data_IF_087610150519
#
_entry.id   IF_087610150519
#
_cell.length_a   1.000
_cell.length_b   1.000
_cell.length_c   1.000
_cell.angle_alpha   90.00
_cell.angle_beta   90.00
_cell.angle_gamma   90.00
#
_symmetry.space_group_name_H-M   'P 1'
#
loop_
_entity.id
_entity.type
_entity.pdbx_description
1 polymer ?
#
# COMPACT_ATOMS: atom_id res chain seq x y z
N UNK A 1 39.73 -28.85 45.51
CA UNK A 1 40.58 -28.49 44.50
C UNK A 1 40.03 -28.10 42.97
N UNK A 2 40.25 -27.08 42.57
CA UNK A 2 40.12 -26.39 41.11
C UNK A 2 39.17 -25.97 40.50
N UNK A 3 38.61 -24.54 41.23
CA UNK A 3 38.33 -24.02 40.67
C UNK A 3 38.44 -23.14 39.50
N UNK A 4 37.47 -22.79 38.15
CA UNK A 4 37.75 -22.26 37.18
C UNK A 4 36.88 -21.99 36.28
N UNK A 5 36.31 -20.33 37.14
CA UNK A 5 35.28 -19.92 36.53
C UNK A 5 35.78 -19.62 34.36
N UNK A 6 34.55 -19.32 34.17
CA UNK A 6 34.93 -18.67 32.72
C UNK A 6 35.58 -17.64 32.73
N UNK A 7 35.67 -16.83 31.81
CA UNK A 7 35.97 -15.79 31.87
C UNK A 7 34.83 -14.53 31.49
N UNK A 8 34.99 -13.60 32.11
CA UNK A 8 33.90 -12.17 31.74
C UNK A 8 34.46 -11.37 30.55
N UNK A 9 34.52 -11.24 29.68
CA UNK A 9 34.41 -9.98 28.69
C UNK A 9 33.59 -9.20 29.21
N UNK A 10 33.81 -8.18 29.74
CA UNK A 10 33.37 -6.72 29.14
C UNK A 10 32.84 -6.19 28.27
N UNK A 11 31.87 -5.60 27.86
CA UNK A 11 31.84 -4.16 27.26
C UNK A 11 32.06 -3.02 27.43
N UNK A 12 33.01 -2.50 26.26
CA UNK A 12 32.82 -1.12 26.52
C UNK A 12 33.17 -0.09 25.25
N UNK A 13 31.96 0.13 24.56
CA UNK A 13 31.97 1.59 23.87
C UNK A 13 32.47 1.55 22.25
N UNK A 14 31.89 1.33 21.72
CA UNK A 14 31.37 2.44 20.56
C UNK A 14 32.49 2.95 20.00
N UNK A 15 32.72 2.47 18.79
CA UNK A 15 33.04 3.58 17.62
C UNK A 15 32.23 3.59 16.15
N UNK A 16 31.21 3.97 15.81
CA UNK A 16 30.55 4.70 14.56
C UNK A 16 31.71 4.28 13.46
N UNK A 17 31.35 4.08 12.35
CA UNK A 17 31.67 4.28 11.09
C UNK A 17 30.32 2.92 10.20
N UNK A 18 29.37 3.07 9.96
CA UNK A 18 28.45 2.15 8.92
C UNK A 18 29.50 2.18 7.68
N UNK A 19 29.37 0.77 6.90
CA UNK A 19 28.87 0.46 6.07
C UNK A 19 28.90 -0.60 5.77
N UNK A 20 27.82 -1.44 6.21
CA UNK A 20 26.62 -2.29 6.28
C UNK A 20 26.77 -2.94 4.71
N UNK A 21 27.53 -3.74 3.95
CA UNK A 21 27.50 -3.76 3.01
C UNK A 21 26.36 -4.46 1.99
N UNK A 22 25.57 -3.53 1.46
CA UNK A 22 24.38 -3.30 0.75
C UNK A 22 24.20 -2.89 -0.59
N UNK A 23 25.27 -4.30 -0.92
CA UNK A 23 25.67 -4.86 -2.41
C UNK A 23 23.84 -4.28 -3.17
N UNK A 24 23.36 -3.33 -3.67
CA UNK A 24 22.13 -3.17 -4.21
C UNK A 24 21.71 -4.11 -4.90
N UNK A 25 20.35 -4.63 -4.88
CA UNK A 25 20.41 -5.76 -6.12
C UNK A 25 21.12 -5.49 -7.34
N UNK A 26 20.80 -4.05 -8.14
CA UNK A 26 21.45 -4.11 -9.05
C UNK A 26 23.21 -4.41 -9.40
N UNK A 27 24.18 -3.79 -8.13
CA UNK A 27 25.33 -4.46 -8.10
C UNK A 27 25.31 -6.22 -8.38
N UNK A 28 24.44 -6.97 -7.35
CA UNK A 28 24.17 -8.46 -7.41
C UNK A 28 23.42 -8.69 -9.17
N UNK A 29 22.97 -8.01 -10.04
CA UNK A 29 22.47 -8.72 -11.25
C UNK A 29 23.73 -8.19 -11.80
N UNK A 30 24.30 -6.82 -11.76
CA UNK A 30 25.64 -6.69 -12.42
C UNK A 30 26.75 -8.05 -12.53
N UNK A 31 26.50 -8.29 -11.25
CA UNK A 31 27.72 -9.37 -10.68
C UNK A 31 27.61 -10.59 -11.62
N UNK A 32 26.21 -10.76 -11.45
CA UNK A 32 25.77 -12.33 -12.16
C UNK A 32 25.48 -12.03 -13.66
N UNK A 33 24.97 -11.31 -14.40
CA UNK A 33 25.39 -10.88 -15.83
C UNK A 33 26.78 -11.27 -16.21
N UNK A 34 28.09 -10.28 -15.29
CA UNK A 34 29.30 -10.59 -15.58
C UNK A 34 29.76 -12.27 -15.45
N UNK A 35 29.14 -12.68 -14.84
CA UNK A 35 29.67 -14.33 -14.61
C UNK A 35 28.99 -14.98 -15.59
N UNK A 36 27.56 -14.40 -15.95
CA UNK A 36 26.98 -15.42 -17.53
C UNK A 36 27.52 -14.94 -18.36
N UNK A 37 28.19 -14.07 -18.54
CA UNK A 37 29.12 -13.42 -20.04
C UNK A 37 30.61 -14.59 -19.70
N UNK A 38 31.11 -14.75 -18.68
CA UNK A 38 32.41 -15.48 -18.41
C UNK A 38 32.08 -16.79 -18.61
N UNK A 39 30.68 -17.43 -18.08
CA UNK A 39 30.53 -18.86 -18.84
C UNK A 39 30.00 -19.19 -20.02
N UNK A 40 29.64 -18.34 -20.49
CA UNK A 40 29.24 -18.05 -22.15
C UNK A 40 30.81 -18.34 -22.81
N UNK A 41 32.01 -17.18 -22.29
CA UNK A 41 33.23 -17.30 -23.00
C UNK A 41 33.82 -18.39 -22.70
N UNK A 42 33.74 -19.11 -21.38
CA UNK A 42 34.79 -20.67 -21.26
C UNK A 42 33.62 -21.63 -22.09
N UNK A 43 32.05 -21.57 -21.92
CA UNK A 43 31.53 -22.55 -22.96
C UNK A 43 32.14 -22.52 -24.57
N UNK A 44 32.72 -20.97 -25.29
CA UNK A 44 32.92 -20.87 -26.21
C UNK A 44 34.24 -21.82 -26.65
N UNK A 45 35.14 -21.39 -25.76
CA UNK A 45 36.57 -21.70 -25.22
C UNK A 45 36.28 -23.03 -25.50
N UNK A 46 35.73 -24.02 -24.71
CA UNK A 46 35.77 -25.21 -24.37
C UNK A 46 34.84 -26.11 -25.61
N UNK A 47 34.51 -25.41 -26.83
CA UNK A 47 33.52 -26.13 -27.86
C UNK A 47 35.05 -26.12 -28.83
N UNK A 48 35.69 -24.63 -28.80
CA UNK A 48 36.96 -24.78 -30.08
C UNK A 48 37.94 -25.73 -29.27
N UNK A 49 38.12 -25.87 -28.23
CA UNK A 49 39.16 -27.31 -27.79
C UNK A 49 38.61 -28.91 -28.09
N UNK A 50 37.68 -28.67 -28.41
CA UNK A 50 36.67 -30.39 -28.65
C UNK A 50 37.05 -30.36 -30.06
N UNK A 51 36.25 -29.40 -30.91
CA UNK A 51 36.68 -29.64 -32.61
C UNK A 51 38.03 -29.58 -32.59
N UNK A 52 39.18 -29.45 -32.17
CA UNK A 52 41.03 -29.23 -32.36
C UNK A 52 40.51 -30.24 -31.81
N UNK A 53 40.78 -31.49 -30.60
CA UNK A 53 40.73 -32.47 -30.29
C UNK A 53 40.31 -33.43 -31.23
N UNK A 54 38.96 -32.81 -31.92
CA UNK A 54 38.39 -34.21 -32.53
C UNK A 54 39.02 -34.27 -34.34
N UNK A 55 39.42 -33.30 -34.64
CA UNK A 55 40.38 -32.83 -35.85
C UNK A 55 41.82 -33.74 -35.56
N UNK A 56 42.57 -33.75 -34.10
CA UNK A 56 44.05 -34.09 -34.00
C UNK A 56 43.61 -35.60 -33.95
N UNK A 57 42.16 -36.37 -33.44
CA UNK A 57 41.90 -37.69 -33.02
C UNK A 57 41.85 -38.14 -34.69
N UNK A 58 41.32 -37.35 -35.85
CA UNK A 58 40.91 -38.14 -36.87
C UNK A 58 42.27 -38.17 -37.75
N UNK A 59 43.05 -37.39 -37.34
CA UNK A 59 44.48 -37.57 -37.38
C UNK A 59 45.45 -38.99 -37.39
N UNK A 60 45.28 -38.79 -35.89
CA UNK A 60 45.46 -39.75 -36.03
C UNK A 60 45.07 -41.44 -35.67
N UNK A 61 43.90 -41.64 -36.40
CA UNK A 61 43.26 -42.65 -37.17
C UNK A 61 43.78 -43.02 -38.77
N UNK A 62 43.98 -41.82 -38.90
CA UNK A 62 44.79 -42.21 -40.38
C UNK A 62 46.45 -42.32 -40.42
N UNK A 63 46.83 -41.53 -39.32
CA UNK A 63 48.05 -42.36 -39.30
C UNK A 63 48.08 -43.85 -39.03
N UNK A 64 47.26 -43.98 -37.98
CA UNK A 64 47.49 -45.30 -37.77
C UNK A 64 46.90 -46.38 -38.64
N UNK A 65 45.98 -46.21 -39.67
CA UNK A 65 45.85 -46.85 -40.94
C UNK A 65 47.15 -46.69 -41.36
N UNK A 66 47.98 -45.88 -42.33
CA UNK A 66 48.83 -46.03 -43.01
C UNK A 66 50.35 -46.40 -42.42
N UNK A 67 50.52 -46.87 -41.05
CA UNK A 67 51.37 -47.15 -40.35
C UNK A 67 50.61 -48.80 -40.63
N UNK A 68 49.56 -49.56 -40.19
CA UNK A 68 49.15 -50.83 -40.90
C UNK A 68 49.61 -51.36 -42.03
N UNK A 69 49.23 -50.09 -42.84
CA UNK A 69 49.12 -50.66 -44.36
C UNK A 69 50.79 -50.82 -44.85
N UNK A 70 51.89 -49.88 -44.37
CA UNK A 70 53.49 -50.09 -44.28
C UNK A 70 53.69 -51.28 -43.52
N UNK A 71 53.02 -51.70 -42.55
CA UNK A 71 53.62 -53.33 -41.88
C UNK A 71 53.37 -54.23 -42.48
N UNK A 72 51.65 -54.15 -43.04
CA UNK A 72 51.50 -55.10 -44.04
C UNK A 72 52.55 -55.18 -45.18
N UNK A 73 52.46 -54.80 -45.90
CA UNK A 73 53.83 -54.53 -47.55
C UNK A 73 54.69 -54.71 -47.20
N UNK A 74 55.79 -54.50 -45.30
CA UNK A 74 56.59 -54.99 -45.16
C UNK A 74 57.12 -56.35 -44.76
N UNK A 75 55.36 -57.10 -44.37
CA UNK A 75 55.51 -58.47 -43.84
C UNK A 75 55.17 -59.22 -45.30
N UNK A 76 54.92 -58.64 -46.45
CA UNK A 76 54.61 -59.56 -47.67
C UNK A 76 56.13 -59.36 -48.20
N UNK A 77 56.70 -58.96 -48.08
CA UNK A 77 57.96 -58.40 -48.89
C UNK A 77 59.38 -59.49 -48.18
N UNK A 78 59.04 -59.29 -46.59
CA UNK A 78 59.94 -60.72 -45.92
C UNK A 78 59.57 -62.11 -46.59
N UNK A 79 58.34 -62.26 -46.88
CA UNK A 79 57.47 -63.37 -47.19
C UNK A 79 58.38 -63.95 -48.27
N UNK A 80 58.47 -62.94 -49.41
CA UNK A 80 58.93 -63.09 -50.62
C UNK A 80 60.44 -63.20 -50.79
N UNK A 81 60.85 -62.54 -49.82
CA UNK A 81 62.37 -62.68 -49.79
C UNK A 81 63.17 -63.98 -49.50
N UNK A 82 62.34 -64.88 -48.27
CA UNK A 82 62.33 -65.94 -47.63
C UNK A 82 62.00 -67.27 -48.70
N UNK A 83 61.11 -66.98 -49.91
CA UNK A 83 61.01 -67.81 -50.64
C UNK A 83 61.76 -67.86 -51.79
N UNK A 84 62.83 -67.08 -52.02
CA UNK A 84 63.85 -66.84 -52.65
C UNK A 84 64.99 -67.32 -52.62
N UNK A 85 65.34 -67.75 -51.37
CA UNK A 85 66.57 -68.24 -50.94
C UNK A 85 67.01 -69.42 -50.54
N UNK A 86 66.02 -70.70 -51.06
CA UNK A 86 66.25 -72.02 -50.94
C UNK A 86 67.17 -72.52 -51.99
N UNK A 87 67.42 -71.77 -53.45
CA UNK A 87 68.65 -72.37 -54.22
C UNK A 87 69.80 -71.66 -54.54
N UNK A 88 70.96 -72.37 -54.03
CA UNK A 88 71.94 -72.60 -53.91
C UNK A 88 73.12 -72.97 -52.63
N UNK A 89 73.96 -74.08 -52.49
CA UNK A 89 74.99 -74.05 -53.08
C UNK A 89 75.54 -75.87 -53.37
N UNK A 90 76.05 -76.34 -54.28
CA UNK A 90 76.80 -77.44 -54.47
C UNK A 90 78.07 -77.34 -53.73
N UNK A 91 78.49 -78.79 -53.87
CA UNK A 91 80.04 -79.42 -53.94
C UNK A 91 79.76 -81.04 -53.44
N UNK A 92 80.15 -81.44 -55.11
CA UNK A 92 80.63 -83.27 -55.02
C UNK A 92 81.91 -82.93 -55.81
N UNK A 93 82.80 -84.49 -54.79
CA UNK A 93 84.02 -83.99 -55.07
C UNK A 93 84.64 -85.55 -55.22
N UNK A 94 84.64 -86.23 -56.64
CA UNK A 94 85.16 -87.44 -56.97
C UNK A 94 86.61 -86.91 -57.02
N UNK A 95 87.05 -87.93 -56.15
CA UNK A 95 88.66 -88.25 -56.45
C UNK A 95 89.09 -89.59 -57.50
N UNK A 96 89.44 -89.72 -57.95
CA UNK A 96 90.34 -90.81 -59.22
C UNK A 96 92.32 -90.70 -58.56
N UNK A 97 92.46 -92.08 -58.75
CA UNK A 97 93.99 -91.86 -57.96
C UNK A 97 95.28 -91.40 -59.14
N UNK A 98 95.40 -90.69 -59.46
CA UNK A 98 96.92 -90.32 -60.57
C UNK A 98 98.10 -91.05 -59.75
N UNK A 99 98.76 -91.89 -60.23
CA UNK A 99 100.41 -92.20 -59.76
C UNK A 99 101.30 -91.11 -60.90
N UNK A 100 102.03 -90.60 -60.43
CA UNK A 100 103.60 -89.84 -60.60
C UNK A 100 104.01 -88.60 -59.75
N UNK A 101 105.20 -88.54 -59.66
CA UNK A 101 105.83 -87.89 -58.65
C UNK A 101 105.89 -86.47 -58.60
N UNK A 102 105.40 -85.95 -59.43
CA UNK A 102 105.39 -84.44 -60.21
C UNK A 102 104.05 -84.04 -59.83
N UNK A 103 102.88 -84.39 -59.86
CA UNK A 103 101.43 -84.39 -59.74
C UNK A 103 100.73 -83.99 -58.35
N UNK A 104 101.78 -84.89 -57.18
CA UNK A 104 102.15 -84.89 -55.75
C UNK A 104 102.24 -83.82 -55.39
N UNK A 105 103.40 -83.04 -55.71
CA UNK A 105 104.10 -81.57 -55.98
C UNK A 105 103.12 -80.63 -56.07
N UNK A 106 102.69 -80.79 -57.24
CA UNK A 106 101.41 -79.91 -57.47
C UNK A 106 100.48 -79.81 -56.50
N UNK A 107 99.50 -81.27 -56.38
CA UNK A 107 98.85 -80.95 -55.26
C UNK A 107 99.02 -80.74 -54.13
N UNK A 108 100.34 -81.25 -53.63
CA UNK A 108 100.77 -80.24 -52.08
C UNK A 108 100.44 -78.48 -51.85
N UNK A 109 101.20 -78.06 -53.26
CA UNK A 109 101.04 -76.73 -53.35
C UNK A 109 99.49 -76.71 -53.11
N UNK A 110 98.54 -76.87 -54.35
CA UNK A 110 97.37 -76.54 -54.56
C UNK A 110 96.67 -76.62 -52.87
N UNK A 111 96.38 -78.19 -52.62
CA UNK A 111 96.50 -78.08 -51.13
C UNK A 111 96.86 -77.43 -50.04
N UNK A 112 98.08 -76.81 -49.90
CA UNK A 112 98.70 -75.37 -49.08
C UNK A 112 97.92 -74.49 -48.94
N UNK A 113 98.04 -73.72 -50.41
CA UNK A 113 97.19 -72.38 -50.85
C UNK A 113 95.79 -72.34 -50.44
N UNK A 114 94.50 -74.14 -51.08
CA UNK A 114 93.54 -73.95 -50.18
C UNK A 114 93.29 -73.96 -48.69
N UNK A 115 94.51 -74.58 -47.87
CA UNK A 115 94.50 -74.63 -46.47
C UNK A 115 94.85 -73.01 -46.11
N UNK A 116 95.80 -72.49 -46.69
CA UNK A 116 96.17 -71.02 -46.14
C UNK A 116 95.01 -70.12 -46.65
N UNK A 117 94.31 -70.49 -47.30
CA UNK A 117 92.82 -69.62 -47.90
C UNK A 117 92.19 -69.62 -47.18
N UNK A 118 92.02 -71.04 -46.47
CA UNK A 118 90.94 -71.41 -45.34
C UNK A 118 91.02 -70.85 -44.06
N UNK A 119 92.19 -70.99 -43.75
CA UNK A 119 92.51 -69.85 -42.28
C UNK A 119 92.69 -68.54 -42.69
N UNK A 120 92.96 -67.75 -43.85
CA UNK A 120 92.71 -66.29 -43.65
C UNK A 120 91.39 -66.45 -44.12
N UNK A 121 90.31 -66.99 -44.43
CA UNK A 121 89.00 -66.70 -44.48
C UNK A 121 88.39 -67.21 -43.15
N UNK A 122 88.79 -68.05 -42.56
CA UNK A 122 88.48 -68.08 -41.03
C UNK A 122 89.21 -67.04 -40.02
N UNK A 123 89.86 -66.37 -40.26
CA UNK A 123 90.28 -65.26 -39.78
C UNK A 123 89.36 -63.68 -39.78
N UNK A 124 89.20 -63.80 -41.25
CA UNK A 124 88.45 -62.83 -41.20
C UNK A 124 87.20 -63.48 -41.03
N UNK A 125 86.84 -64.22 -40.93
CA UNK A 125 84.92 -64.33 -40.14
C UNK A 125 85.20 -64.28 -39.04
N UNK A 126 86.36 -64.56 -37.93
CA UNK A 126 86.80 -64.50 -36.61
C UNK A 126 86.23 -62.49 -36.20
N UNK A 127 87.61 -61.68 -37.33
CA UNK A 127 87.31 -60.21 -37.04
C UNK A 127 85.69 -59.80 -37.25
N UNK A 128 84.86 -60.43 -37.85
CA UNK A 128 83.45 -60.12 -38.33
C UNK A 128 82.87 -60.53 -37.28
N UNK A 129 82.98 -61.31 -36.99
CA UNK A 129 82.41 -62.07 -35.44
C UNK A 129 82.57 -61.04 -34.73
N UNK A 130 83.47 -60.83 -34.25
CA UNK A 130 84.31 -60.04 -32.87
C UNK A 130 83.56 -58.67 -32.55
N UNK A 131 83.77 -58.28 -33.96
CA UNK A 131 83.45 -56.97 -34.37
C UNK A 131 82.01 -56.66 -34.17
N UNK A 132 81.02 -57.94 -34.85
CA UNK A 132 79.42 -57.73 -34.51
C UNK A 132 79.29 -57.99 -33.27
N UNK A 133 80.07 -58.95 -32.26
CA UNK A 133 79.69 -58.94 -31.25
C UNK A 133 79.66 -57.74 -30.07
N UNK A 134 81.00 -56.64 -30.56
CA UNK A 134 81.27 -55.58 -29.98
C UNK A 134 80.34 -54.48 -30.39
N UNK A 135 79.65 -54.71 -31.38
CA UNK A 135 78.44 -53.70 -31.62
C UNK A 135 77.22 -53.98 -31.18
N UNK A 136 76.97 -55.67 -30.45
CA UNK A 136 75.57 -56.04 -30.21
C UNK A 136 75.58 -55.73 -28.76
N UNK A 137 77.19 -55.78 -28.55
CA UNK A 137 76.90 -55.19 -26.37
C UNK A 137 77.04 -53.75 -26.68
N UNK A 138 77.11 -52.99 -27.38
CA UNK A 138 77.20 -51.59 -27.30
C UNK A 138 75.56 -51.22 -27.24
N UNK A 139 75.11 -51.57 -28.69
CA UNK A 139 73.63 -51.72 -28.80
C UNK A 139 72.44 -52.56 -27.51
N UNK A 140 72.90 -53.19 -27.16
CA UNK A 140 72.45 -53.69 -25.77
C UNK A 140 72.28 -52.95 -24.33
N UNK A 141 73.65 -52.06 -24.34
CA UNK A 141 74.15 -51.18 -23.18
C UNK A 141 73.27 -50.02 -23.36
N UNK A 142 73.44 -49.72 -24.61
CA UNK A 142 72.07 -48.32 -25.01
C UNK A 142 70.36 -48.79 -24.96
N UNK A 143 69.94 -49.38 -25.33
CA UNK A 143 69.27 -50.18 -25.37
C UNK A 143 68.57 -50.32 -23.61
N UNK A 144 69.81 -50.67 -22.71
CA UNK A 144 69.33 -50.63 -21.35
C UNK A 144 69.17 -49.24 -20.58
N UNK A 145 70.00 -48.14 -21.19
CA UNK A 145 69.77 -47.19 -20.67
C UNK A 145 68.15 -46.55 -20.79
N UNK A 146 68.12 -46.47 -22.29
CA UNK A 146 66.95 -46.27 -22.86
C UNK A 146 65.86 -46.86 -22.07
N UNK A 147 65.86 -48.00 -21.86
CA UNK A 147 64.69 -48.85 -21.10
C UNK A 147 64.41 -48.25 -19.44
N UNK A 148 65.90 -47.82 -18.66
CA UNK A 148 65.67 -47.28 -17.06
C UNK A 148 65.32 -45.53 -17.33
N UNK A 149 65.55 -45.19 -18.69
CA UNK A 149 64.98 -43.75 -18.90
C UNK A 149 63.40 -43.66 -18.68
N UNK A 150 62.86 -45.08 -19.48
CA UNK A 150 61.50 -44.80 -20.10
C UNK A 150 60.86 -45.90 -18.82
N UNK A 151 61.46 -46.30 -17.74
CA UNK A 151 61.13 -46.76 -16.26
C UNK A 151 60.70 -45.98 -15.55
N UNK A 152 62.06 -44.96 -15.81
CA UNK A 152 61.85 -43.75 -14.39
C UNK A 152 60.74 -42.85 -14.99
N UNK A 153 60.28 -42.17 -16.22
CA UNK A 153 59.22 -41.44 -16.75
C UNK A 153 57.94 -42.05 -16.47
N UNK A 154 58.12 -43.48 -16.42
CA UNK A 154 56.85 -44.32 -16.09
C UNK A 154 56.75 -44.03 -14.58
N UNK A 155 57.47 -44.17 -13.89
CA UNK A 155 57.19 -44.00 -12.51
C UNK A 155 56.92 -43.01 -11.91
N UNK A 156 57.63 -41.78 -12.43
CA UNK A 156 57.07 -40.34 -12.29
C UNK A 156 55.55 -40.24 -12.71
N UNK A 157 55.28 -40.66 -13.84
CA UNK A 157 53.94 -40.75 -14.54
C UNK A 157 53.00 -40.83 -13.76
N UNK A 158 53.31 -42.39 -13.12
CA UNK A 158 52.41 -43.55 -12.05
C UNK A 158 52.03 -42.48 -10.76
N UNK A 159 53.51 -41.80 -10.26
CA UNK A 159 53.15 -41.06 -9.08
C UNK A 159 52.16 -39.49 -9.58
N UNK A 160 52.24 -38.89 -10.46
CA UNK A 160 51.41 -38.01 -10.86
C UNK A 160 50.37 -37.95 -11.08
N UNK A 161 49.91 -39.31 -11.62
CA UNK A 161 49.00 -39.77 -11.34
C UNK A 161 47.91 -40.28 -10.39
N UNK A 162 48.81 -40.60 -9.83
CA UNK A 162 48.07 -40.99 -8.36
C UNK A 162 47.79 -39.57 -7.41
N UNK A 163 48.49 -38.58 -7.69
CA UNK A 163 48.10 -37.68 -7.25
C UNK A 163 46.90 -36.69 -7.53
N UNK A 164 46.99 -36.59 -8.62
CA UNK A 164 46.03 -36.04 -9.68
C UNK A 164 44.98 -36.78 -9.10
N UNK A 165 44.42 -37.95 -8.92
CA UNK A 165 43.36 -39.02 -8.78
C UNK A 165 42.78 -38.57 -6.90
N UNK A 166 44.04 -38.03 -6.10
CA UNK A 166 43.76 -37.59 -4.77
C UNK A 166 43.14 -36.29 -4.86
N UNK A 167 43.91 -35.61 -5.83
CA UNK A 167 43.14 -34.11 -5.76
C UNK A 167 41.76 -34.05 -6.36
N UNK A 168 41.47 -35.24 -7.08
CA UNK A 168 40.15 -35.25 -7.49
C UNK A 168 39.01 -35.25 -6.59
N UNK A 169 39.39 -36.61 -5.95
CA UNK A 169 38.66 -36.95 -4.99
C UNK A 169 38.61 -35.82 -3.52
N UNK A 170 39.75 -35.18 -3.42
CA UNK A 170 39.45 -34.07 -2.31
C UNK A 170 38.27 -33.49 -2.89
N UNK A 171 38.30 -32.61 -3.93
CA UNK A 171 37.13 -31.74 -4.50
C UNK A 171 36.25 -32.35 -4.83
N UNK A 172 35.92 -33.41 -5.25
CA UNK A 172 34.91 -34.21 -5.26
C UNK A 172 34.47 -34.13 -4.08
N UNK A 173 34.77 -34.79 -2.93
CA UNK A 173 34.20 -34.42 -1.36
C UNK A 173 33.79 -32.67 -1.24
N UNK A 174 34.47 -32.40 -1.05
CA UNK A 174 34.49 -30.44 -0.77
C UNK A 174 33.05 -29.84 -1.56
N UNK A 175 32.91 -30.34 -2.94
CA UNK A 175 31.77 -29.51 -3.82
C UNK A 175 30.78 -30.37 -3.40
N UNK A 176 31.24 -31.53 -2.78
CA UNK A 176 29.66 -32.39 -2.27
C UNK A 176 28.82 -32.11 -0.91
N UNK A 177 30.16 -31.82 -0.03
CA UNK A 177 29.56 -31.11 1.21
C UNK A 177 28.87 -29.39 0.93
N UNK A 178 29.74 -28.49 -0.20
CA UNK A 178 29.31 -27.48 -0.72
C UNK A 178 27.78 -27.52 -1.12
N UNK A 179 27.71 -28.22 -1.83
CA UNK A 179 26.10 -28.79 -2.05
C UNK A 179 25.30 -28.73 -0.87
N UNK A 180 25.71 -29.88 0.15
CA UNK A 180 24.79 -30.47 1.07
C UNK A 180 24.56 -28.94 2.01
N UNK A 181 25.56 -28.13 1.92
CA UNK A 181 25.43 -27.12 2.65
C UNK A 181 24.43 -26.04 2.29
N UNK A 182 24.65 -25.94 0.93
CA UNK A 182 23.57 -25.28 0.37
C UNK A 182 22.04 -25.30 -0.12
N UNK A 183 21.78 -26.99 0.51
CA UNK A 183 20.42 -27.41 0.05
C UNK A 183 20.10 -27.24 1.77
N UNK A 184 20.91 -27.22 2.56
CA UNK A 184 20.22 -26.90 4.09
C UNK A 184 19.63 -25.29 4.23
N UNK A 185 20.84 -24.56 3.39
CA UNK A 185 20.54 -23.40 3.70
C UNK A 185 19.14 -22.99 2.61
N UNK A 186 18.95 -23.44 1.57
CA UNK A 186 17.87 -23.35 0.43
C UNK A 186 16.43 -23.81 1.51
N UNK A 187 16.48 -25.06 2.18
CA UNK A 187 15.54 -25.19 3.15
C UNK A 187 14.92 -24.43 3.85
N UNK A 188 15.98 -23.43 4.69
CA UNK A 188 15.97 -22.85 5.94
C UNK A 188 14.97 -21.27 5.30
N UNK A 189 15.86 -21.07 3.86
CA UNK A 189 15.05 -19.61 3.33
C UNK A 189 13.78 -19.98 2.93
N UNK A 190 13.30 -21.36 2.87
CA UNK A 190 12.20 -21.54 2.21
C UNK A 190 11.27 -21.86 3.37
N UNK A 191 11.74 -22.31 4.49
CA UNK A 191 11.18 -21.83 6.13
C UNK A 191 11.30 -20.51 6.59
N UNK A 192 11.82 -19.60 5.84
CA UNK A 192 11.58 -18.13 6.31
C UNK A 192 10.45 -17.71 5.83
N UNK A 193 10.38 -18.06 4.46
CA UNK A 193 9.11 -17.63 3.27
C UNK A 193 8.44 -18.00 3.39
N UNK A 194 7.65 -19.12 4.48
CA UNK A 194 6.91 -19.64 4.63
C UNK A 194 5.81 -18.98 6.01
N UNK A 195 7.15 -18.66 6.76
CA UNK A 195 6.58 -17.67 8.04
C UNK A 195 6.35 -16.60 7.75
N UNK A 196 7.05 -15.27 6.71
CA UNK A 196 6.58 -13.77 6.51
C UNK A 196 5.45 -14.22 6.10
N UNK A 197 4.68 -15.25 4.57
CA UNK A 197 3.86 -15.37 4.18
C UNK A 197 2.50 -15.70 4.76
N UNK A 198 2.43 -16.53 6.19
CA UNK A 198 1.69 -16.17 6.96
C UNK A 198 1.67 -15.36 8.10
N UNK A 199 2.75 -14.40 8.55
CA UNK A 199 2.50 -13.20 9.21
C UNK A 199 2.00 -11.96 8.10
N UNK A 200 2.31 -12.01 6.85
CA UNK A 200 1.44 -11.19 5.97
C UNK A 200 -0.15 -11.57 5.60
N UNK A 201 -0.63 -12.80 6.00
CA UNK A 201 -1.91 -13.04 5.91
C UNK A 201 -2.47 -12.97 6.72
N UNK A 202 -2.05 -12.94 8.33
CA UNK A 202 -2.52 -12.76 9.74
C UNK A 202 -2.67 -11.30 9.62
N UNK A 203 -1.35 -10.42 8.76
CA UNK A 203 -1.99 -8.85 8.84
C UNK A 203 -3.06 -8.32 8.02
N UNK A 204 -2.93 -9.17 7.02
CA UNK A 204 -4.16 -8.52 5.87
C UNK A 204 -5.28 -8.91 6.90
N UNK A 205 -5.36 -10.05 7.69
CA UNK A 205 -6.69 -10.37 7.85
C UNK A 205 -7.28 -9.76 9.17
N UNK A 206 -6.03 -9.06 10.03
CA UNK A 206 -6.09 -8.03 11.29
C UNK A 206 -6.51 -6.76 10.30
N UNK A 207 -6.10 -6.39 9.16
CA UNK A 207 -6.39 -4.79 8.28
C UNK A 207 -7.82 -4.83 7.95
N UNK A 208 -8.82 -6.22 7.67
CA UNK A 208 -9.86 -6.33 7.28
C UNK A 208 -10.84 -6.29 8.50
N UNK A 209 -10.51 -6.94 9.27
CA UNK A 209 -11.10 -6.53 10.34
C UNK A 209 -11.20 -5.05 11.44
N UNK A 210 -10.16 -4.67 10.76
CA UNK A 210 -9.85 -3.37 11.57
C UNK A 210 -10.56 -2.18 10.66
N UNK A 211 -11.07 -2.42 9.17
CA UNK A 211 -11.53 -1.67 8.36
C UNK A 211 -13.18 -2.18 8.47
N UNK A 212 -13.69 -2.67 8.59
CA UNK A 212 -15.07 -3.77 9.28
C UNK A 212 -15.37 -2.72 10.21
N UNK A 213 -14.39 -2.93 11.67
CA UNK A 213 -14.65 -1.95 12.75
C UNK A 213 -14.92 -0.58 12.42
N UNK A 214 -13.91 0.51 11.47
CA UNK A 214 -14.25 1.27 10.86
C UNK A 214 -15.56 1.67 10.14
N UNK A 215 -15.88 0.87 9.46
CA UNK A 215 -17.10 0.84 9.15
C UNK A 215 -18.59 0.80 9.83
N UNK A 216 -17.88 -0.04 10.61
CA UNK A 216 -19.31 -0.34 11.90
C UNK A 216 -18.89 1.33 12.94
N UNK A 217 -18.59 2.01 12.86
CA UNK A 217 -17.94 3.39 13.32
C UNK A 217 -18.84 4.25 12.72
N UNK A 218 -18.00 4.45 11.48
CA UNK A 218 -18.96 5.38 10.22
C UNK A 218 -20.56 5.36 10.56
N UNK A 219 -20.98 4.15 10.23
CA UNK A 219 -22.55 4.09 10.26
C UNK A 219 -23.01 4.43 11.72
N UNK A 220 -22.19 4.03 13.01
CA UNK A 220 -22.99 4.12 14.23
C UNK A 220 -23.06 5.57 14.02
N UNK A 221 -21.98 6.66 13.48
CA UNK A 221 -21.85 8.24 13.69
C UNK A 221 -23.03 8.84 12.95
N UNK A 222 -23.27 8.30 11.63
CA UNK A 222 -24.23 8.90 10.68
C UNK A 222 -25.82 8.44 11.54
N UNK A 223 -26.08 7.08 12.04
CA UNK A 223 -27.26 6.70 13.00
C UNK A 223 -27.21 8.46 14.03
N UNK A 224 -26.37 8.56 15.09
CA UNK A 224 -26.27 9.11 16.03
C UNK A 224 -26.31 10.79 15.74
N UNK A 225 -25.74 11.02 13.98
CA UNK A 225 -26.13 12.66 13.45
C UNK A 225 -27.36 12.69 13.22
N UNK A 226 -28.26 11.22 12.42
CA UNK A 226 -29.41 11.68 12.16
C UNK A 226 -30.61 12.02 13.20
N UNK A 227 -30.25 11.29 14.65
CA UNK A 227 -30.80 11.19 16.05
C UNK A 227 -30.74 13.00 16.56
N UNK A 228 -29.47 13.33 16.12
CA UNK A 228 -29.26 14.62 16.57
C UNK A 228 -30.17 15.81 15.86
N UNK A 229 -29.98 15.40 14.57
CA UNK A 229 -30.87 16.34 13.35
C UNK A 229 -32.35 16.26 13.93
N UNK A 230 -32.57 15.56 14.73
CA UNK A 230 -34.73 14.66 14.57
C UNK A 230 -34.56 15.59 15.61
N UNK A 231 -33.64 15.28 17.06
CA UNK A 231 -33.88 16.29 18.23
C UNK A 231 -34.07 17.92 18.12
N UNK A 232 -33.21 18.46 17.28
CA UNK A 232 -32.75 19.69 16.85
C UNK A 232 -34.43 20.25 16.45
N UNK A 233 -34.68 19.25 15.21
CA UNK A 233 -36.28 19.54 14.39
C UNK A 233 -37.42 19.80 15.55
N UNK A 234 -37.26 18.59 16.66
CA UNK A 234 -38.08 18.54 17.29
C UNK A 234 -38.22 19.77 18.32
N UNK A 235 -37.26 20.39 18.97
CA UNK A 235 -36.49 20.92 19.71
C UNK A 235 -37.07 22.56 18.97
N UNK A 236 -36.79 23.01 18.01
CA UNK A 236 -37.28 24.09 16.90
C UNK A 236 -38.66 23.93 16.54
N UNK A 237 -39.36 22.91 16.52
CA UNK A 237 -40.66 23.02 17.04
C UNK A 237 -41.65 23.51 18.05
N UNK A 238 -40.95 23.27 19.11
CA UNK A 238 -41.13 23.66 20.19
C UNK A 238 -40.86 24.68 20.21
N UNK A 239 -39.99 25.18 20.59
CA UNK A 239 -39.89 26.81 20.71
C UNK A 239 -40.60 27.82 19.74
N UNK A 240 -41.15 27.04 18.83
CA UNK A 240 -42.16 28.07 18.01
C UNK A 240 -43.37 27.94 18.15
N UNK A 241 -43.79 26.46 18.78
CA UNK A 241 -44.82 26.37 19.54
C UNK A 241 -45.45 27.20 20.91
N UNK A 242 -44.51 28.00 21.96
CA UNK A 242 -44.18 28.41 22.88
C UNK A 242 -43.80 29.98 22.51
N UNK A 243 -42.97 29.90 21.38
CA UNK A 243 -43.36 31.88 20.79
C UNK A 243 -44.98 32.38 20.63
N UNK A 244 -46.05 31.24 20.42
CA UNK A 244 -47.16 31.49 19.20
C UNK A 244 -47.57 31.41 20.90
N UNK A 245 -47.74 30.37 21.47
CA UNK A 245 -48.32 30.70 22.82
C UNK A 245 -47.98 32.27 23.30
N UNK A 246 -46.80 32.38 23.74
CA UNK A 246 -47.02 33.45 24.43
C UNK A 246 -47.49 34.99 23.69
N UNK A 247 -47.52 34.99 22.06
CA UNK A 247 -48.29 36.42 21.58
C UNK A 247 -49.54 35.96 21.55
N UNK A 248 -49.94 34.90 22.02
CA UNK A 248 -51.60 34.48 22.32
C UNK A 248 -52.05 35.05 23.12
N UNK A 249 -50.93 34.64 24.16
CA UNK A 249 -51.34 35.76 25.74
C UNK A 249 -51.22 37.39 25.82
N UNK A 250 -49.89 37.95 24.95
CA UNK A 250 -50.12 39.21 24.98
C UNK A 250 -51.63 39.99 23.99
N UNK A 251 -51.60 38.81 23.04
CA UNK A 251 -52.62 39.33 22.65
C UNK A 251 -54.10 39.58 23.52
N UNK A 252 -54.41 38.60 24.29
CA UNK A 252 -55.44 38.36 25.27
C UNK A 252 -54.61 39.17 26.45
N UNK A 253 -53.95 39.68 26.93
CA UNK A 253 -53.49 40.70 27.72
C UNK A 253 -54.22 42.14 27.18
N UNK A 254 -53.53 42.36 26.01
CA UNK A 254 -53.55 43.65 25.82
C UNK A 254 -55.36 43.71 25.23
N UNK A 255 -56.18 42.80 24.76
CA UNK A 255 -57.85 42.79 24.54
C UNK A 255 -58.36 42.85 25.73
N UNK A 256 -57.82 42.12 27.04
CA UNK A 256 -58.64 42.61 28.62
C UNK A 256 -58.30 44.36 29.35
N UNK A 257 -56.98 44.72 29.23
CA UNK A 257 -56.83 46.22 28.97
C UNK A 257 -58.01 46.89 28.60
N UNK A 258 -58.16 47.07 26.57
CA UNK A 258 -58.92 47.46 26.15
C UNK A 258 -60.06 47.81 26.96
N UNK A 259 -60.47 46.08 27.09
CA UNK A 259 -62.25 46.31 27.74
C UNK A 259 -62.11 46.84 29.28
N UNK A 260 -61.19 46.40 29.85
CA UNK A 260 -61.71 47.02 31.31
C UNK A 260 -61.37 48.56 30.78
N UNK A 261 -60.62 49.38 30.39
CA UNK A 261 -60.37 50.84 30.10
C UNK A 261 -62.14 51.07 29.01
N UNK A 262 -62.52 50.40 28.81
CA UNK A 262 -63.84 50.98 28.20
C UNK A 262 -64.78 50.82 29.15
N UNK A 263 -64.83 49.81 29.95
CA UNK A 263 -65.91 49.64 31.07
C UNK A 263 -65.54 50.73 32.10
N UNK A 264 -64.01 51.24 32.99
CA UNK A 264 -63.94 52.42 33.24
C UNK A 264 -64.40 53.29 32.87
N UNK A 265 -64.21 53.58 31.21
CA UNK A 265 -64.66 54.97 30.62
C UNK A 265 -66.75 55.13 31.30
N UNK A 266 -67.14 53.99 30.89
CA UNK A 266 -68.39 53.81 30.70
C UNK A 266 -68.99 54.63 32.58
N UNK A 267 -68.07 53.89 33.52
CA UNK A 267 -68.96 54.11 35.13
C UNK A 267 -68.20 55.21 34.97
N UNK A 268 -67.63 56.08 34.55
CA UNK A 268 -67.03 57.35 34.65
C UNK A 268 -67.88 58.08 34.19
N UNK A 269 -68.39 57.80 32.49
CA UNK A 269 -69.51 59.11 32.49
C UNK A 269 -70.60 58.79 32.88
N UNK A 270 -71.41 57.37 33.41
CA UNK A 270 -72.27 57.72 34.49
C UNK A 270 -72.44 58.27 35.73
N UNK A 271 -71.10 57.84 36.49
CA UNK A 271 -71.24 58.73 37.43
C UNK A 271 -71.09 60.06 37.51
N UNK A 272 -70.42 61.22 36.12
CA UNK A 272 -70.12 62.31 36.10
C UNK A 272 -71.86 62.72 36.10
N UNK A 273 -72.36 62.01 35.15
CA UNK A 273 -74.18 62.21 35.02
C UNK A 273 -74.72 62.13 36.73
N UNK A 274 -74.07 61.47 37.74
CA UNK A 274 -74.79 61.45 38.33
C UNK A 274 -74.86 62.47 39.30
N UNK A 275 -73.29 63.26 39.60
CA UNK A 275 -72.93 64.03 40.09
C UNK A 275 -73.49 65.45 39.73
N UNK A 276 -73.65 65.33 38.13
CA UNK A 276 -74.62 66.76 37.74
C UNK A 276 -76.10 66.58 38.41
N UNK A 277 -76.71 65.95 38.16
CA UNK A 277 -77.68 65.85 39.19
C UNK A 277 -77.94 66.04 40.71
N UNK A 278 -77.11 65.82 41.25
CA UNK A 278 -77.05 65.87 43.11
C UNK A 278 -76.98 67.17 42.88
N UNK A 279 -75.53 67.73 42.60
CA UNK A 279 -76.07 69.27 43.04
C UNK A 279 -76.54 70.19 42.59
N UNK A 280 -78.40 69.86 42.68
CA UNK A 280 -79.44 70.75 42.28
C UNK A 280 -80.43 70.41 43.30
N UNK A 281 -79.56 69.42 44.48
CA UNK A 281 -80.62 69.64 45.26
C UNK A 281 -79.45 69.78 46.58
N UNK A 282 -80.08 71.15 47.43
CA UNK A 282 -79.01 71.64 48.14
C UNK A 282 -80.15 72.30 49.63
N UNK A 283 -79.65 71.83 50.51
CA UNK A 283 -79.95 72.17 52.11
C UNK A 283 -81.10 71.62 52.95
N UNK A 284 -80.84 70.70 53.28
CA UNK A 284 -82.28 70.59 54.96
C UNK A 284 -81.68 70.83 55.45
N UNK A 285 -82.41 72.09 55.94
CA UNK A 285 -82.09 72.37 57.55
C UNK A 285 -82.77 72.08 58.66
N UNK A 286 -82.74 71.82 59.85
CA UNK A 286 -83.48 72.05 60.82
C UNK A 286 -83.26 72.65 61.87
N UNK A 287 -84.97 73.14 62.23
CA UNK A 287 -84.81 74.58 62.75
C UNK A 287 -84.97 74.35 64.04
N UNK A 288 -86.14 73.80 64.51
CA UNK A 288 -86.48 73.00 65.70
C UNK A 288 -87.70 71.49 65.77
N UNK A 289 -87.84 71.25 66.78
CA UNK A 289 -88.12 69.59 67.54
C UNK A 289 -89.63 69.40 66.77
N UNK A 290 -90.63 70.05 65.94
CA UNK A 290 -92.10 70.64 65.37
C UNK A 290 -91.69 70.92 64.08
N UNK A 291 -90.74 70.97 63.30
CA UNK A 291 -91.25 71.26 61.55
C UNK A 291 -89.55 70.95 61.42
N UNK A 292 -89.32 70.91 59.88
CA UNK A 292 -88.37 70.68 58.91
C UNK A 292 -88.48 71.88 58.00
N UNK A 293 -87.36 72.55 57.47
CA UNK A 293 -87.34 73.75 56.71
C UNK A 293 -86.77 72.81 55.19
N UNK A 294 -87.17 72.53 54.06
CA UNK A 294 -86.44 72.04 52.77
C UNK A 294 -86.76 73.18 51.89
N UNK A 295 -85.38 74.06 51.78
CA UNK A 295 -84.92 74.87 50.59
C UNK A 295 -84.74 73.84 49.61
N UNK A 296 -85.81 74.29 48.44
CA UNK A 296 -85.11 73.48 46.88
C UNK A 296 -85.16 75.19 46.15
N UNK A 297 -83.31 75.06 46.15
CA UNK A 297 -83.17 76.37 45.06
C UNK A 297 -82.90 76.16 44.08
N UNK A 298 -83.33 76.54 42.76
CA UNK A 298 -83.86 76.77 41.77
C UNK A 298 -82.98 78.43 40.98
N UNK A 299 -82.08 78.14 40.28
CA UNK A 299 -81.30 79.13 39.68
C UNK A 299 -81.67 80.73 39.50
N UNK A 300 -83.15 80.57 39.67
CA UNK A 300 -84.07 82.01 39.48
C UNK A 300 -85.13 82.40 40.80
N UNK A 301 -85.35 81.05 41.54
CA UNK A 301 -85.86 81.17 42.32
C UNK A 301 -85.69 80.02 43.73
N UNK A 302 -85.66 80.61 45.06
CA UNK A 302 -85.50 79.69 46.40
C UNK A 302 -86.89 79.34 46.79
N UNK A 303 -87.43 78.18 47.28
CA UNK A 303 -88.75 78.41 47.51
C UNK A 303 -88.07 77.36 48.51
N UNK A 304 -88.97 77.51 50.31
CA UNK A 304 -88.57 77.14 51.76
C UNK A 304 -89.94 76.18 51.67
N UNK A 305 -90.15 74.51 52.09
CA UNK A 305 -90.75 74.11 52.01
C UNK A 305 -91.05 73.60 53.41
N UNK A 306 -91.86 74.32 54.33
CA UNK A 306 -92.11 73.83 55.72
C UNK A 306 -93.30 72.63 55.77
N UNK A 307 -92.51 71.13 56.37
CA UNK A 307 -92.87 70.31 56.69
C UNK A 307 -92.95 70.11 58.41
N UNK A 308 -94.27 70.01 58.76
CA UNK A 308 -94.87 69.58 59.77
C UNK A 308 -95.42 68.16 60.18
N UNK A 309 -95.35 67.56 61.24
CA UNK A 309 -95.58 66.44 61.79
C UNK A 309 -97.09 66.16 61.21
N UNK A 310 -97.81 64.98 60.94
CA UNK A 310 -98.81 64.53 60.47
C UNK A 310 -99.30 65.52 58.64
N UNK A 311 -98.49 65.69 58.24
CA UNK A 311 -99.07 66.25 57.03
C UNK A 311 -98.33 65.22 55.95
N UNK A 312 -99.33 64.70 55.00
CA UNK A 312 -99.44 64.26 54.07
C UNK A 312 -98.17 64.71 53.08
N UNK A 313 -97.03 63.69 53.45
CA UNK A 313 -95.78 63.54 52.63
C UNK A 313 -95.85 63.56 51.18
N UNK A 314 -97.18 62.95 50.66
CA UNK A 314 -97.24 62.65 48.91
C UNK A 314 -97.65 63.98 48.25
N UNK A 315 -98.32 64.97 49.24
CA UNK A 315 -98.80 66.28 49.14
C UNK A 315 -97.56 66.95 48.99
N UNK A 316 -96.74 67.03 49.44
CA UNK A 316 -95.75 68.08 50.09
C UNK A 316 -94.66 67.62 48.65
N UNK A 317 -94.68 66.22 48.14
CA UNK A 317 -93.84 65.45 47.16
C UNK A 317 -94.06 66.25 46.06
N UNK A 318 -95.24 65.92 45.85
CA UNK A 318 -96.37 66.70 44.85
C UNK A 318 -95.99 68.27 44.41
N UNK A 319 -95.96 68.74 45.78
CA UNK A 319 -95.80 70.37 45.48
C UNK A 319 -94.55 70.55 45.40
N UNK A 320 -93.24 69.94 45.11
CA UNK A 320 -91.93 70.21 45.25
C UNK A 320 -91.63 69.85 43.90
N UNK A 321 -92.14 68.86 43.54
CA UNK A 321 -92.07 68.68 41.84
C UNK A 321 -93.17 69.88 40.95
N UNK A 322 -93.82 69.99 41.20
CA UNK A 322 -94.86 71.27 40.68
C UNK A 322 -94.08 72.18 40.85
N UNK A 323 -92.98 72.90 41.56
CA UNK A 323 -92.73 74.03 41.92
C UNK A 323 -91.12 73.77 40.93
N UNK A 324 -90.33 72.00 40.67
CA UNK A 324 -89.30 71.94 40.11
C UNK A 324 -90.10 72.26 38.57
N UNK A 325 -90.67 71.84 38.30
CA UNK A 325 -91.48 71.58 36.90
C UNK A 325 -91.93 72.93 36.59
N UNK A 326 -92.41 74.06 37.10
CA UNK A 326 -92.62 74.87 37.47
C UNK A 326 -91.01 76.21 36.84
N UNK A 327 -90.35 76.24 37.88
CA UNK A 327 -89.01 76.53 37.65
C UNK A 327 -88.50 76.03 36.06
N UNK A 328 -88.20 74.68 35.60
CA UNK A 328 -88.12 73.93 34.24
C UNK A 328 -89.01 74.64 33.36
N UNK A 329 -89.91 74.96 33.47
CA UNK A 329 -90.94 76.10 32.49
C UNK A 329 -90.94 76.93 32.31
N UNK A 330 -90.46 78.03 33.52
CA UNK A 330 -89.87 79.50 33.63
C UNK A 330 -88.76 79.43 32.96
N UNK A 331 -87.85 78.55 32.54
CA UNK A 331 -86.41 78.77 32.26
C UNK A 331 -86.85 78.11 30.42
N UNK A 332 -87.63 77.55 30.03
CA UNK A 332 -88.05 77.08 28.95
C UNK A 332 -88.35 78.33 28.40
N UNK A 333 -89.78 79.14 28.72
CA UNK A 333 -90.39 80.13 28.47
C UNK A 333 -89.23 81.60 28.31
N UNK A 334 -87.98 81.27 28.96
CA UNK A 334 -87.22 82.99 29.11
C UNK A 334 -86.16 82.27 27.56
N UNK A 335 -85.66 80.94 27.05
CA UNK A 335 -85.35 81.03 25.64
C UNK A 335 -86.07 81.14 24.71
N UNK A 336 -87.74 80.98 24.95
CA UNK A 336 -88.10 81.36 23.79
C UNK A 336 -88.89 82.51 23.39
N UNK A 337 -88.35 83.69 23.61
CA UNK A 337 -88.65 85.27 23.75
C UNK A 337 -87.48 85.76 22.47
N UNK A 338 -86.71 85.04 22.30
CA UNK A 338 -85.92 85.81 21.38
C UNK A 338 -85.42 84.68 19.91
N UNK A 339 -85.80 85.05 18.98
CA UNK A 339 -85.82 84.69 17.62
C UNK A 339 -85.43 83.45 17.06
N UNK A 340 -86.98 82.87 16.18
CA UNK A 340 -87.16 83.17 14.81
C UNK A 340 -86.08 83.59 13.12
N UNK A 341 -85.79 82.62 12.92
CA UNK A 341 -86.12 82.08 11.29
C UNK A 341 -85.24 81.49 10.92
N UNK A 342 -85.30 80.32 9.59
CA UNK A 342 -85.23 79.38 9.43
C UNK A 342 -84.60 79.32 7.40
N UNK A 343 -83.50 78.04 7.44
CA UNK A 343 -84.26 77.53 6.19
C UNK A 343 -83.02 76.28 6.13
N UNK A 344 -83.29 74.82 5.76
CA UNK A 344 -83.07 73.73 4.68
C UNK A 344 -82.04 73.38 4.51
N UNK A 345 -81.61 71.92 4.66
CA UNK A 345 -81.90 70.35 3.99
C UNK A 345 -80.33 70.23 2.58
N UNK A 346 -79.96 69.01 3.18
CA UNK A 346 -78.93 68.59 2.02
C UNK A 346 -77.58 68.07 2.58
N UNK A 347 -77.65 66.89 2.21
CA UNK A 347 -78.01 65.59 1.63
C UNK A 347 -76.39 64.57 1.26
N UNK A 348 -76.30 63.44 1.39
CA UNK A 348 -75.82 62.39 0.88
C UNK A 348 -73.88 62.11 1.87
N UNK A 349 -73.41 61.35 1.61
CA UNK A 349 -73.32 60.01 1.22
C UNK A 349 -71.86 59.72 1.61
N UNK A 350 -71.58 58.27 1.61
CA UNK A 350 -71.97 56.95 1.26
C UNK A 350 -70.52 56.10 1.42
N UNK A 351 -71.46 54.86 1.34
CA UNK A 351 -70.56 53.32 1.58
C UNK A 351 -69.79 53.31 0.61
N UNK A 352 -68.71 52.21 0.62
CA UNK A 352 -67.79 51.63 -0.23
C UNK A 352 -66.09 51.52 0.54
N UNK A 353 -65.74 50.40 0.73
CA UNK A 353 -65.84 48.56 0.58
C UNK A 353 -65.41 49.00 -0.81
N UNK A 354 -63.86 48.90 -0.79
CA UNK A 354 -63.68 47.19 -1.84
C UNK A 354 -62.54 47.01 -2.31
N UNK A 355 -62.07 46.04 -2.25
CA UNK A 355 -60.45 44.82 -2.78
C UNK A 355 -60.05 45.52 -3.65
N UNK A 356 -58.45 45.69 -3.89
CA UNK A 356 -57.76 44.77 -5.41
C UNK A 356 -57.65 45.45 -6.31
N UNK A 357 -56.30 46.00 -6.75
CA UNK A 357 -55.54 45.04 -7.69
C UNK A 357 -54.19 45.59 -7.88
N UNK A 358 -53.45 44.53 -7.63
CA UNK A 358 -51.79 44.23 -8.41
C UNK A 358 -51.81 45.28 -9.87
N UNK A 359 -50.01 45.63 -9.29
CA UNK A 359 -49.32 45.52 -10.70
C UNK A 359 -47.74 45.97 -10.14
N UNK A 360 -46.79 44.88 -10.18
CA UNK A 360 -46.08 44.16 -10.82
C UNK A 360 -45.30 45.28 -11.67
N UNK A 361 -43.74 44.69 -11.61
CA UNK A 361 -42.63 44.40 -12.27
C UNK A 361 -41.27 45.81 -11.64
N UNK A 362 -40.35 45.45 -10.76
CA UNK A 362 -38.88 45.69 -11.37
C UNK A 362 -38.06 45.02 -10.29
N UNK A 363 -37.23 43.50 -10.32
CA UNK A 363 -36.09 43.76 -11.68
C UNK A 363 -34.77 44.23 -11.23
N UNK A 364 -34.22 43.70 -10.66
CA UNK A 364 -32.86 43.99 -10.48
C UNK A 364 -31.40 43.23 -10.16
N UNK A 365 -30.73 42.46 -10.75
CA UNK A 365 -29.80 41.49 -10.05
C UNK A 365 -28.47 42.41 -9.38
N UNK A 366 -27.91 41.63 -8.77
CA UNK A 366 -26.56 41.24 -8.76
C UNK A 366 -25.88 40.30 -7.92
N UNK A 367 -25.30 38.99 -9.28
CA UNK A 367 -23.99 38.29 -8.66
C UNK A 367 -23.69 38.84 -7.65
N UNK A 368 -22.71 37.87 -7.05
CA UNK A 368 -21.87 37.43 -6.65
C UNK A 368 -21.20 35.64 -6.07
N UNK A 369 -20.84 34.83 -7.12
CA UNK A 369 -19.95 33.47 -6.35
C UNK A 369 -19.24 34.00 -4.90
N UNK A 370 -19.05 33.14 -4.29
CA UNK A 370 -17.61 32.90 -3.51
C UNK A 370 -17.86 31.52 -2.97
N UNK A 371 -16.81 30.33 -3.64
CA UNK A 371 -16.37 28.87 -3.84
C UNK A 371 -15.59 29.21 -1.94
N UNK A 372 -15.16 28.03 -1.66
CA UNK A 372 -14.07 27.40 -0.42
C UNK A 372 -14.71 27.96 0.69
N UNK A 373 -14.41 27.05 2.07
CA UNK A 373 -13.41 25.81 1.67
C UNK A 373 -14.30 24.24 2.28
#
# INVERSE_FOLDING_TARGET
MMNLKPPKIQNDSASDNGSVNKITDKQKINTLRKAVIDLREEKSQLIKQIEELTQKNNQLIKEREDIKEKHNTMMRDLQNQLTMNSSSTQSSLLIEPINNSNDLSKLKTKLKQELDQTITNYEARFSILQTAYKEMERDLKNKEISNQKLVKDMEEKTTLNNQLKKNIEDIERDLYNKIKDLQAEKMEIQLKFKIIDKEMQQKDEELRVLHKGLDDTRFKIAQLQGELEETRGKFMQYKLILHNQFLDIDCLFILRQNLFNDYIFELETAAQKFQYKASDITDLKIKDETSFYLSVKSRSKEEIFIIMPNQDLKKICKSIKNFLLKAQQYQINQQHSQVQSPKNNGLLGGLMSIFGSTQQKNGSNTNSDAKQK
#
